data_IF_891745560162
#
_entry.id   IF_891745560162
#
_cell.length_a   1.000
_cell.length_b   1.000
_cell.length_c   1.000
_cell.angle_alpha   90.00
_cell.angle_beta   90.00
_cell.angle_gamma   90.00
#
_symmetry.space_group_name_H-M   'P 1'
#
loop_
_entity.id
_entity.type
_entity.pdbx_description
1 polymer ?
#
# COMPACT_ATOMS: atom_id res chain seq x y z
N UNK A 1 16.71 4.04 12.39
CA UNK A 1 16.14 2.85 12.07
C UNK A 1 14.97 2.55 13.20
N UNK A 2 13.99 2.48 12.57
CA UNK A 2 12.97 2.73 13.40
C UNK A 2 12.95 1.42 14.23
N UNK A 3 12.39 2.06 15.80
CA UNK A 3 12.44 1.07 16.71
C UNK A 3 11.27 0.17 16.47
N UNK A 4 11.33 -0.82 15.51
CA UNK A 4 9.76 -1.84 15.81
C UNK A 4 9.94 -2.51 17.06
N UNK A 5 8.94 -3.05 17.83
CA UNK A 5 8.33 -4.31 18.88
C UNK A 5 8.68 -5.47 18.03
N UNK A 6 9.45 -6.64 18.83
CA UNK A 6 9.60 -7.72 18.21
C UNK A 6 8.40 -8.18 17.95
N UNK A 7 6.82 -7.92 18.18
CA UNK A 7 6.09 -8.20 17.81
C UNK A 7 5.38 -7.51 16.65
N UNK A 8 5.67 -6.42 16.33
CA UNK A 8 5.69 -5.95 14.63
C UNK A 8 6.03 -7.03 14.19
N UNK A 9 7.44 -7.31 14.16
CA UNK A 9 8.59 -8.20 13.85
C UNK A 9 8.16 -9.30 12.98
N UNK A 10 7.56 -9.86 14.43
CA UNK A 10 6.69 -11.11 14.18
C UNK A 10 5.71 -11.31 13.22
N UNK A 11 4.83 -10.51 13.37
CA UNK A 11 3.75 -10.43 12.67
C UNK A 11 3.72 -9.71 11.07
N UNK A 12 5.24 -8.88 10.85
CA UNK A 12 5.53 -8.93 9.52
C UNK A 12 6.30 -9.98 8.35
N UNK A 13 7.10 -10.71 9.64
CA UNK A 13 7.22 -11.57 9.04
C UNK A 13 6.71 -13.06 8.97
N UNK A 14 5.72 -13.61 10.00
CA UNK A 14 4.79 -14.09 9.72
C UNK A 14 3.22 -13.75 9.63
N UNK A 15 2.76 -13.39 9.15
CA UNK A 15 1.76 -12.74 9.15
C UNK A 15 1.05 -13.85 8.88
N UNK A 16 -0.51 -13.55 10.61
CA UNK A 16 -1.26 -14.29 10.78
C UNK A 16 -2.34 -13.88 9.40
N UNK A 17 -2.65 -15.51 8.75
CA UNK A 17 -4.62 -15.17 8.40
C UNK A 17 -4.13 -13.83 7.64
N UNK A 18 -3.03 -14.03 6.64
CA UNK A 18 -2.88 -13.06 5.34
C UNK A 18 -3.36 -14.21 3.79
N UNK A 19 -4.06 -13.71 2.97
CA UNK A 19 -4.40 -13.97 1.75
C UNK A 19 -6.42 -13.87 1.60
N UNK A 20 -6.70 -14.41 0.50
CA UNK A 20 -7.90 -14.34 0.41
C UNK A 20 -9.12 -15.33 0.66
N UNK A 21 -10.40 -14.47 1.27
CA UNK A 21 -11.48 -15.39 1.64
C UNK A 21 -12.38 -15.90 0.89
N UNK A 22 -12.78 -16.58 -0.06
CA UNK A 22 -13.75 -17.28 -0.68
C UNK A 22 -15.51 -16.76 -0.05
N UNK A 23 -15.49 -17.54 0.80
CA UNK A 23 -16.59 -17.04 1.65
C UNK A 23 -17.18 -16.28 2.66
N UNK A 24 -16.52 -14.71 2.09
CA UNK A 24 -16.38 -13.72 2.70
C UNK A 24 -18.12 -13.06 2.61
N UNK A 25 -18.78 -12.76 3.37
CA UNK A 25 -19.80 -11.85 3.67
C UNK A 25 -19.92 -10.86 4.53
N UNK A 26 -18.67 -10.26 4.73
CA UNK A 26 -18.36 -8.88 5.45
C UNK A 26 -17.37 -8.46 4.87
N UNK A 27 -16.84 -7.65 3.99
CA UNK A 27 -15.43 -7.40 3.07
C UNK A 27 -15.66 -5.28 3.19
N UNK A 28 -14.62 -4.78 3.51
CA UNK A 28 -13.84 -3.76 4.06
C UNK A 28 -12.75 -3.48 3.79
N UNK A 29 -12.74 -2.26 1.96
CA UNK A 29 -11.61 -1.60 1.50
C UNK A 29 -11.44 -0.75 1.78
N UNK A 30 -10.26 -0.41 2.00
CA UNK A 30 -9.68 1.17 2.42
C UNK A 30 -8.22 1.60 1.53
N UNK A 31 -7.81 2.54 1.55
CA UNK A 31 -6.80 2.95 0.49
C UNK A 31 -6.55 2.63 -0.80
N UNK A 32 -5.44 2.95 -1.24
CA UNK A 32 -5.34 3.11 -3.03
C UNK A 32 -4.36 2.92 -3.45
N UNK A 33 -3.73 2.00 -4.19
CA UNK A 33 -2.50 1.74 -4.61
C UNK A 33 -1.75 3.51 -4.96
N UNK A 34 -2.19 4.34 -5.74
CA UNK A 34 -2.03 5.81 -5.85
C UNK A 34 -1.28 6.38 -4.44
N UNK A 35 -1.88 6.20 -3.35
CA UNK A 35 -1.30 6.32 -1.79
C UNK A 35 -0.33 5.59 -1.45
N UNK A 36 -0.08 3.88 -1.56
CA UNK A 36 1.33 3.29 -1.81
C UNK A 36 0.44 2.49 -0.66
N UNK A 37 -0.44 2.47 0.48
CA UNK A 37 -1.07 1.65 0.98
C UNK A 37 -2.28 1.59 0.58
N UNK A 38 -2.86 0.11 0.59
CA UNK A 38 -4.07 -0.45 0.28
C UNK A 38 -4.42 -1.64 1.34
N UNK A 39 -5.58 -1.67 2.07
CA UNK A 39 -6.15 -3.07 2.59
C UNK A 39 -7.42 -3.55 1.91
N UNK A 40 -7.71 -4.74 2.22
CA UNK A 40 -9.03 -5.53 2.05
C UNK A 40 -9.06 -6.61 3.08
N UNK A 41 -9.53 -5.81 3.97
CA UNK A 41 -10.26 -7.05 5.19
C UNK A 41 -11.55 -7.52 4.64
N UNK A 42 -11.36 -9.16 5.02
CA UNK A 42 -12.68 -9.83 4.58
C UNK A 42 -12.75 -10.85 5.90
N UNK A 43 -14.28 -10.67 5.98
CA UNK A 43 -15.08 -11.62 7.28
C UNK A 43 -15.77 -12.74 6.85
N UNK A 44 -15.66 -13.73 7.32
CA UNK A 44 -17.04 -14.90 7.42
C UNK A 44 -17.33 -14.32 9.19
N UNK A 45 -18.68 -14.16 8.78
CA UNK A 45 -19.83 -13.89 10.45
C UNK A 45 -20.98 -14.85 9.97
N UNK A 46 -20.90 -15.26 11.29
CA UNK A 46 -22.36 -16.32 11.48
C UNK A 46 -22.91 -15.14 11.54
N UNK A 47 -24.28 -15.34 10.59
CA UNK A 47 -25.63 -14.04 10.23
C UNK A 47 -26.72 -14.26 11.83
N UNK A 48 -26.55 -15.54 12.11
CA UNK A 48 -27.63 -15.81 13.60
C UNK A 48 -26.78 -15.48 15.21
N UNK A 49 -25.55 -15.25 15.18
CA UNK A 49 -24.92 -15.52 16.44
C UNK A 49 -24.02 -14.20 16.38
N UNK A 50 -23.97 -13.05 15.50
CA UNK A 50 -22.92 -12.27 15.02
C UNK A 50 -21.25 -12.40 15.64
N UNK A 51 -21.05 -14.02 14.99
CA UNK A 51 -19.70 -13.63 15.33
C UNK A 51 -18.45 -13.76 14.25
N UNK A 52 -17.80 -13.57 14.49
CA UNK A 52 -16.41 -13.71 13.09
C UNK A 52 -15.87 -14.88 13.38
N UNK A 53 -15.56 -15.79 12.61
CA UNK A 53 -15.67 -17.12 12.63
C UNK A 53 -14.08 -17.48 11.60
N UNK A 54 -14.27 -16.82 10.83
CA UNK A 54 -12.53 -16.54 10.20
C UNK A 54 -12.53 -15.00 9.47
N UNK A 55 -11.31 -14.41 9.43
CA UNK A 55 -10.87 -13.36 9.01
C UNK A 55 -9.61 -13.09 8.38
N UNK A 56 -9.74 -12.86 7.10
CA UNK A 56 -8.62 -12.46 6.60
C UNK A 56 -8.13 -11.63 5.25
N UNK A 57 -7.07 -11.16 5.12
CA UNK A 57 -6.63 -9.40 5.03
C UNK A 57 -5.33 -9.76 3.51
N UNK A 58 -5.95 -9.18 2.37
CA UNK A 58 -4.87 -8.53 1.19
C UNK A 58 -4.62 -7.08 1.28
N UNK A 59 -3.29 -7.07 1.78
CA UNK A 59 -2.70 -5.87 1.43
C UNK A 59 -1.31 -5.24 0.76
N UNK A 60 -1.59 -4.21 0.36
CA UNK A 60 0.04 -3.66 -0.82
C UNK A 60 0.10 -2.46 0.40
N UNK A 61 1.33 -2.24 1.09
CA UNK A 61 1.86 -1.46 1.85
C UNK A 61 3.22 -1.89 2.39
N UNK A 62 3.62 -0.71 3.61
CA UNK A 62 4.99 -1.08 4.46
C UNK A 62 4.67 -2.12 4.97
N UNK A 63 5.95 -2.57 5.52
CA UNK A 63 5.70 -3.98 6.57
C UNK A 63 4.54 -3.84 8.38
N UNK A 64 4.57 -2.17 8.30
CA UNK A 64 3.80 -1.96 9.20
C UNK A 64 2.04 -2.09 9.07
N UNK A 65 2.34 -1.72 7.61
CA UNK A 65 0.66 -2.06 7.56
C UNK A 65 0.48 -3.75 7.03
N UNK A 66 1.37 -4.70 6.94
CA UNK A 66 1.11 -5.86 7.06
C UNK A 66 1.14 -6.54 8.55
N UNK A 67 1.79 -6.36 9.42
CA UNK A 67 1.67 -6.30 10.76
C UNK A 67 0.53 -5.94 11.76
N UNK A 68 -0.14 -4.20 10.90
CA UNK A 68 -1.26 -4.26 11.62
C UNK A 68 -2.41 -4.72 11.29
N UNK A 69 -2.55 -5.31 10.01
CA UNK A 69 -3.72 -6.23 9.34
C UNK A 69 -3.75 -7.25 9.93
N UNK A 70 -2.34 -8.09 10.18
CA UNK A 70 -2.50 -9.17 10.54
C UNK A 70 -2.28 -9.03 12.12
N UNK A 71 -2.48 -8.49 12.94
CA UNK A 71 -2.58 -8.60 14.70
C UNK A 71 -4.26 -8.33 14.43
N UNK A 72 -5.03 -7.54 13.73
CA UNK A 72 -6.12 -6.71 13.17
C UNK A 72 -7.16 -8.12 13.11
N UNK A 73 -6.96 -9.02 12.28
CA UNK A 73 -7.21 -10.56 12.43
C UNK A 73 -7.65 -11.24 13.13
N UNK A 74 -6.31 -11.15 13.97
CA UNK A 74 -6.12 -12.20 14.90
C UNK A 74 -6.82 -11.27 16.34
N UNK A 75 -7.22 -10.47 16.31
CA UNK A 75 -8.00 -9.54 17.41
C UNK A 75 -9.24 -9.61 17.42
N UNK A 76 -9.59 -10.25 16.06
CA UNK A 76 -11.23 -9.78 15.89
C UNK A 76 -11.60 -11.51 15.72
N UNK A 77 -11.07 -12.40 15.46
CA UNK A 77 -11.75 -13.88 15.15
C UNK A 77 -12.25 -14.19 16.26
N UNK A 78 -13.18 -14.59 16.22
CA UNK A 78 -13.84 -15.34 17.72
C UNK A 78 -14.96 -14.22 18.22
N UNK A 79 -14.45 -13.07 18.11
CA UNK A 79 -15.35 -11.89 18.62
C UNK A 79 -17.09 -11.70 17.97
N UNK A 80 -17.82 -11.02 18.59
CA UNK A 80 -19.18 -10.61 17.87
C UNK A 80 -18.42 -9.45 17.30
N UNK A 81 -19.52 -9.00 16.22
CA UNK A 81 -19.20 -7.36 15.97
C UNK A 81 -19.36 -6.25 16.64
N UNK A 82 -20.11 -6.58 17.93
CA UNK A 82 -20.50 -5.79 18.48
C UNK A 82 -19.21 -5.77 19.68
N UNK A 83 -18.52 -6.41 20.03
CA UNK A 83 -17.22 -6.54 20.52
C UNK A 83 -16.01 -5.63 19.68
N UNK A 84 -16.20 -6.37 17.94
CA UNK A 84 -14.87 -5.92 17.23
C UNK A 84 -15.30 -4.43 16.99
N UNK A 85 -16.20 -3.94 16.67
CA UNK A 85 -16.70 -2.68 16.39
C UNK A 85 -15.75 -1.56 17.68
N UNK A 86 -15.48 -1.72 18.41
CA UNK A 86 -15.31 -1.45 19.78
C UNK A 86 -13.82 -0.97 19.91
N UNK A 87 -12.88 -1.80 18.82
CA UNK A 87 -11.56 -1.93 18.89
C UNK A 87 -10.88 -0.73 18.21
N UNK A 88 -10.02 -0.13 18.48
CA UNK A 88 -9.57 1.55 18.06
C UNK A 88 -8.34 0.96 17.37
N UNK A 89 -7.72 2.09 16.43
CA UNK A 89 -6.42 1.81 15.80
C UNK A 89 -5.67 1.55 17.03
N UNK A 90 -5.85 2.72 18.33
CA UNK A 90 -4.90 2.67 19.36
C UNK A 90 -5.11 0.92 19.94
N UNK A 91 -5.78 0.39 20.23
CA UNK A 91 -5.75 -1.38 20.44
C UNK A 91 -4.67 -2.10 19.74
N UNK A 92 -4.93 -2.01 18.05
CA UNK A 92 -4.32 -2.23 17.13
C UNK A 92 -2.26 -2.20 17.26
N UNK A 93 -2.50 -1.01 17.49
CA UNK A 93 -1.34 -0.47 18.02
C UNK A 93 -0.25 -1.07 19.09
N UNK A 94 -1.39 -1.17 20.30
CA UNK A 94 -0.90 -1.10 21.45
C UNK A 94 -0.75 -3.11 21.58
N UNK A 95 -1.69 -3.37 20.72
CA UNK A 95 -1.51 -5.21 20.50
C UNK A 95 -0.38 -5.29 20.09
N UNK A 96 0.85 -4.59 19.25
CA UNK A 96 1.67 -5.36 18.90
C UNK A 96 2.79 -4.31 19.47
N UNK A 97 2.75 -4.34 20.69
CA UNK A 97 3.67 -3.32 21.80
C UNK A 97 4.32 -2.18 21.13
N UNK A 98 3.24 -1.54 20.77
CA UNK A 98 3.07 -0.02 19.78
C UNK A 98 3.90 0.02 18.56
N UNK A 99 3.09 0.99 18.04
CA UNK A 99 3.88 1.31 16.87
C UNK A 99 4.55 2.82 16.76
N UNK A 100 6.13 3.13 15.98
CA UNK A 100 6.33 4.05 16.15
C UNK A 100 5.57 5.32 15.31
N UNK A 101 5.07 6.41 15.88
CA UNK A 101 4.35 7.22 15.59
C UNK A 101 4.01 7.54 14.14
N UNK A 102 5.06 7.89 13.16
CA UNK A 102 5.08 7.87 11.65
C UNK A 102 4.23 6.87 10.50
N UNK A 103 4.05 5.79 11.81
CA UNK A 103 3.61 4.71 11.01
C UNK A 103 2.18 4.23 11.39
N UNK A 104 1.62 5.11 12.83
CA UNK A 104 0.27 5.32 13.21
C UNK A 104 -1.12 4.95 12.22
N UNK A 105 -0.46 5.93 10.96
CA UNK A 105 -1.69 5.25 9.57
C UNK A 105 -1.77 3.62 9.54
N UNK A 106 -0.83 2.90 10.03
CA UNK A 106 -1.33 1.80 9.58
C UNK A 106 -2.36 1.01 10.00
N UNK A 107 -2.42 1.73 11.63
CA UNK A 107 -3.13 1.19 12.33
C UNK A 107 -4.87 1.53 11.99
N UNK A 108 -4.55 2.99 11.67
CA UNK A 108 -5.76 3.53 11.38
C UNK A 108 -7.09 2.94 9.96
N UNK A 109 -6.12 2.74 9.24
CA UNK A 109 -6.23 2.14 7.76
C UNK A 109 -6.75 0.56 8.13
N UNK A 110 -6.55 0.21 9.52
CA UNK A 110 -6.93 -1.15 9.63
C UNK A 110 -7.99 -1.12 10.44
N UNK A 111 -8.39 -0.15 11.64
CA UNK A 111 -9.46 0.14 12.15
C UNK A 111 -10.39 0.47 11.05
N UNK A 112 -9.85 1.30 10.09
CA UNK A 112 -11.48 1.76 8.70
C UNK A 112 -11.60 0.39 7.71
N UNK A 113 -10.76 -0.16 7.82
CA UNK A 113 -11.28 -1.41 6.74
C UNK A 113 -12.19 -2.40 7.97
N UNK A 114 -11.67 -2.36 9.27
CA UNK A 114 -13.00 -3.08 10.10
C UNK A 114 -14.11 -2.59 10.33
N UNK A 115 -14.49 -1.38 10.48
CA UNK A 115 -15.53 -0.72 10.18
C UNK A 115 -16.44 -0.47 8.82
N UNK A 116 -15.90 -0.46 7.76
CA UNK A 116 -16.31 -0.73 6.39
C UNK A 116 -17.25 -2.11 6.26
N UNK A 117 -15.82 -3.17 6.60
CA UNK A 117 -16.66 -4.20 6.59
C UNK A 117 -17.86 -4.88 7.69
N UNK A 118 -17.72 -4.09 8.68
CA UNK A 118 -19.01 -4.33 9.59
C UNK A 118 -20.21 -3.95 8.92
N UNK A 119 -19.89 -2.22 8.50
CA UNK A 119 -20.79 -2.07 7.89
C UNK A 119 -21.35 -2.29 6.83
N UNK A 120 -21.00 -3.02 5.55
CA UNK A 120 -20.98 -4.32 4.88
C UNK A 120 -21.51 -5.28 4.68
N UNK A 121 -21.71 -5.55 6.17
CA UNK A 121 -22.52 -7.03 6.46
C UNK A 121 -23.89 -6.75 7.03
N UNK A 122 -23.80 -5.21 7.96
CA UNK A 122 -25.23 -4.90 8.52
C UNK A 122 -25.73 -4.52 7.21
N UNK A 123 -25.50 -4.05 5.87
CA UNK A 123 -26.45 -3.80 4.73
C UNK A 123 -26.17 -2.42 4.71
N UNK A 124 -25.28 -1.40 6.16
CA UNK A 124 -25.41 0.01 6.27
C UNK A 124 -24.27 0.57 5.07
N UNK A 125 -24.45 1.64 4.38
CA UNK A 125 -24.15 2.74 3.60
C UNK A 125 -22.58 2.89 4.31
N UNK A 126 -21.90 2.45 4.45
CA UNK A 126 -20.63 2.75 4.87
C UNK A 126 -19.74 3.84 3.43
N UNK A 127 -20.43 5.35 3.42
CA UNK A 127 -19.41 6.08 2.90
C UNK A 127 -18.32 6.19 3.82
N UNK A 128 -16.77 5.30 2.67
CA UNK A 128 -15.50 6.07 2.86
C UNK A 128 -15.49 7.47 2.78
N UNK A 129 -15.53 8.27 3.69
CA UNK A 129 -15.78 10.00 3.67
C UNK A 129 -15.04 10.68 2.85
N UNK A 130 -13.52 9.85 2.27
CA UNK A 130 -13.01 10.60 1.43
C UNK A 130 -13.77 11.12 0.14
N UNK A 131 -14.93 11.07 0.24
CA UNK A 131 -16.18 12.26 -0.86
C UNK A 131 -17.18 13.29 -0.42
N UNK A 132 -17.32 12.62 0.96
CA UNK A 132 -17.73 13.97 1.95
C UNK A 132 -17.73 15.47 2.27
N UNK A 133 -16.05 15.46 2.28
CA UNK A 133 -15.40 16.40 2.60
C UNK A 133 -14.88 16.90 1.68
N UNK A 134 -14.55 18.51 1.96
CA UNK A 134 -12.99 19.04 0.93
C UNK A 134 -12.00 18.71 0.83
N UNK A 135 -11.57 18.08 -0.32
CA UNK A 135 -10.26 17.79 -0.25
C UNK A 135 -9.09 18.42 0.12
N UNK A 136 -8.50 17.95 1.15
CA UNK A 136 -7.47 18.69 2.15
C UNK A 136 -6.20 18.76 1.59
N UNK A 137 -5.69 17.73 1.03
CA UNK A 137 -4.20 16.70 0.72
C UNK A 137 -4.53 16.05 -0.50
N UNK A 138 -4.03 16.82 -1.56
CA UNK A 138 -4.72 16.30 -2.64
C UNK A 138 -2.85 14.96 -3.05
N UNK A 139 -2.05 15.45 -2.32
CA UNK A 139 -0.85 14.27 -2.92
C UNK A 139 -1.23 12.54 -1.84
N UNK A 140 -2.04 12.70 -1.09
CA UNK A 140 -2.54 11.41 -0.35
C UNK A 140 -4.18 11.22 -0.27
N UNK A 141 -4.62 12.16 -0.68
CA UNK A 141 -6.00 11.71 -0.85
C UNK A 141 -6.79 11.99 0.11
N UNK A 142 -6.54 12.74 0.97
CA UNK A 142 -7.29 12.80 2.44
C UNK A 142 -7.93 14.07 2.49
N UNK A 143 -8.98 13.96 3.05
CA UNK A 143 -10.20 15.26 2.76
C UNK A 143 -10.14 15.42 4.60
N UNK A 144 -11.14 16.80 4.80
CA UNK A 144 -10.91 17.41 6.04
C UNK A 144 -11.42 16.59 7.01
N UNK A 145 -12.67 15.32 6.69
CA UNK A 145 -13.26 14.67 7.55
C UNK A 145 -12.73 13.63 8.27
N UNK A 146 -11.47 13.39 7.40
CA UNK A 146 -10.41 11.96 7.96
C UNK A 146 -9.46 12.95 8.82
N UNK A 147 -9.26 14.05 8.69
CA UNK A 147 -8.23 14.84 9.32
C UNK A 147 -9.16 15.23 10.69
N UNK A 148 -10.58 15.53 10.66
CA UNK A 148 -11.33 15.56 12.03
C UNK A 148 -11.36 14.67 12.86
N UNK A 149 -11.39 13.52 12.31
CA UNK A 149 -11.93 12.18 12.73
C UNK A 149 -10.88 11.47 13.47
N UNK A 150 -9.71 11.78 12.99
CA UNK A 150 -8.21 11.39 13.38
C UNK A 150 -7.92 12.10 14.87
N UNK A 151 -8.10 13.63 14.61
CA UNK A 151 -7.52 14.95 16.16
C UNK A 151 -8.35 14.37 16.92
N UNK A 152 -9.89 13.98 16.62
CA UNK A 152 -10.71 13.68 17.39
C UNK A 152 -10.29 12.45 18.37
N UNK A 153 -10.37 11.59 17.94
CA UNK A 153 -10.06 10.12 18.31
C UNK A 153 -8.94 10.12 19.01
N UNK A 154 -7.67 10.80 18.66
CA UNK A 154 -6.38 10.40 18.96
C UNK A 154 -5.93 11.72 19.91
N UNK A 155 -6.67 12.73 19.97
CA UNK A 155 -6.38 13.78 20.30
C UNK A 155 -5.35 14.38 20.03
N UNK A 156 -5.01 14.78 18.88
CA UNK A 156 -4.06 15.45 18.23
C UNK A 156 -3.71 16.78 18.54
N UNK A 157 -2.55 17.45 18.65
CA UNK A 157 -2.18 18.69 18.88
C UNK A 157 -1.10 19.40 18.22
N UNK A 158 -0.88 18.86 17.33
CA UNK A 158 0.18 19.13 16.53
C UNK A 158 0.27 18.50 15.19
N UNK A 159 0.76 19.39 13.99
CA UNK A 159 0.14 18.96 12.83
C UNK A 159 1.56 17.44 12.26
N UNK A 160 2.51 17.77 13.16
CA UNK A 160 2.98 16.32 12.71
C UNK A 160 2.58 14.83 13.24
N UNK A 161 1.68 15.25 14.15
CA UNK A 161 0.84 14.30 14.83
C UNK A 161 -0.29 14.04 13.50
N UNK A 162 -1.07 14.71 13.05
CA UNK A 162 -1.89 14.52 11.90
C UNK A 162 -1.17 14.03 11.11
N UNK A 163 -0.01 14.14 10.08
CA UNK A 163 0.68 13.78 9.39
C UNK A 163 1.34 12.03 10.11
N UNK A 164 1.32 11.81 11.02
CA UNK A 164 1.73 10.33 11.50
C UNK A 164 0.48 9.99 11.71
N UNK A 165 -0.72 10.28 11.79
CA UNK A 165 -1.96 9.62 11.38
C UNK A 165 -2.75 9.33 10.50
N UNK A 166 -2.50 10.55 9.18
CA UNK A 166 -3.16 10.57 7.77
C UNK A 166 -2.14 10.94 6.59
N UNK A 167 -1.06 11.00 6.92
CA UNK A 167 -0.07 11.19 5.97
C UNK A 167 -0.26 12.85 5.31
N UNK A 168 -1.60 13.47 5.69
CA UNK A 168 -1.42 14.76 5.26
C UNK A 168 -0.55 15.27 5.89
N UNK A 169 0.34 16.50 4.65
CA UNK A 169 1.26 17.19 5.60
C UNK A 169 2.54 17.16 4.95
N UNK A 170 2.57 15.33 4.88
CA UNK A 170 3.86 14.59 4.90
C UNK A 170 4.54 14.84 3.42
N UNK A 171 4.02 15.60 2.47
CA UNK A 171 4.30 15.62 0.91
C UNK A 171 5.17 17.03 0.62
N UNK A 172 3.74 17.07 -0.27
CA UNK A 172 4.33 18.96 -0.80
C UNK A 172 4.33 19.89 0.42
N UNK A 173 3.36 20.06 1.51
CA UNK A 173 2.54 20.96 1.97
C UNK A 173 1.90 22.10 1.66
N UNK A 174 1.63 21.82 0.38
CA UNK A 174 0.12 22.71 0.04
C UNK A 174 -1.32 22.61 0.85
N UNK A 175 -1.12 21.87 1.64
CA UNK A 175 -2.55 21.68 2.57
C UNK A 175 -2.22 22.32 3.88
N UNK A 176 -0.91 22.96 4.30
CA UNK A 176 -0.29 23.39 5.63
C UNK A 176 -1.49 24.29 5.96
N UNK A 177 -1.70 25.70 5.27
CA UNK A 177 -2.54 26.36 6.27
C UNK A 177 -3.90 25.75 6.42
N UNK A 178 -4.40 25.10 5.69
CA UNK A 178 -6.00 24.34 5.74
C UNK A 178 -5.85 23.16 7.05
N UNK A 179 -4.69 22.66 7.07
CA UNK A 179 -4.50 21.68 8.58
C UNK A 179 -4.39 22.30 9.48
N UNK A 180 -3.71 23.73 9.54
CA UNK A 180 -3.92 24.59 10.61
C UNK A 180 -5.11 24.90 11.30
N UNK A 181 -5.77 25.17 9.89
CA UNK A 181 -7.25 25.90 10.25
C UNK A 181 -8.65 24.66 10.95
N UNK A 182 -8.17 23.34 10.61
CA UNK A 182 -8.80 22.47 11.04
C UNK A 182 -8.42 22.32 12.29
N UNK A 183 -7.11 22.09 12.38
CA UNK A 183 -6.44 21.68 13.67
C UNK A 183 -7.26 22.51 15.06
N UNK A 184 -7.00 23.75 14.84
CA UNK A 184 -7.11 24.67 15.55
C UNK A 184 -8.82 24.98 16.22
N UNK A 185 -9.61 24.52 15.32
CA UNK A 185 -11.05 24.60 15.09
C UNK A 185 -11.29 23.32 15.92
N UNK A 186 -10.94 21.96 15.47
CA UNK A 186 -11.54 20.72 16.41
C UNK A 186 -10.36 20.90 17.75
N UNK A 187 -9.45 21.34 17.82
CA UNK A 187 -8.88 21.90 19.77
C UNK A 187 -9.83 22.32 20.48
N UNK A 188 -10.33 23.58 19.86
CA UNK A 188 -11.17 24.51 20.04
C UNK A 188 -12.53 24.09 20.57
N UNK A 189 -12.58 22.78 19.79
CA UNK A 189 -14.31 22.12 20.29
C UNK A 189 -13.78 21.34 21.39
N UNK A 190 -12.99 20.41 21.27
CA UNK A 190 -13.00 19.46 22.38
C UNK A 190 -12.37 20.55 23.96
N UNK A 191 -11.82 21.62 23.71
CA UNK A 191 -11.80 21.94 24.73
C UNK A 191 -13.00 22.78 25.39
N UNK A 192 -13.90 23.03 24.59
CA UNK A 192 -15.09 23.72 24.69
C UNK A 192 -15.97 22.40 25.33
N UNK A 193 -16.17 20.67 24.94
CA UNK A 193 -16.04 19.43 25.65
C UNK A 193 -15.42 19.39 26.84
N UNK A 194 -14.62 19.95 26.99
CA UNK A 194 -13.53 19.71 28.55
C UNK A 194 -12.68 18.38 27.89
N UNK A 195 -12.20 17.58 27.00
CA UNK A 195 -12.00 16.77 26.94
C UNK A 195 -10.44 16.83 26.29
N UNK A 196 -10.17 18.22 26.19
CA UNK A 196 -8.65 19.03 25.73
C UNK A 196 -8.39 20.19 26.88
N UNK A 197 -7.27 20.19 27.44
CA UNK A 197 -6.83 21.21 28.34
C UNK A 197 -6.63 22.82 27.16
N UNK A 198 -7.13 23.89 27.31
CA UNK A 198 -7.06 25.03 26.40
C UNK A 198 -5.38 25.00 26.37
N UNK A 199 -4.37 24.98 27.34
CA UNK A 199 -2.85 25.03 26.77
C UNK A 199 -2.28 24.20 25.77
N UNK A 200 -3.47 22.89 25.95
CA UNK A 200 -2.74 21.81 25.12
C UNK A 200 -3.06 22.55 23.61
N UNK A 201 -4.16 22.62 23.74
CA UNK A 201 -4.97 23.03 22.06
C UNK A 201 -3.62 23.59 21.51
N UNK A 202 -3.86 23.64 19.89
CA UNK A 202 -2.65 23.90 18.29
C UNK A 202 -3.38 25.45 18.70
N UNK A 203 -2.69 26.43 18.47
CA UNK A 203 -2.50 27.84 17.88
C UNK A 203 -1.95 28.02 16.56
N UNK A 204 -2.91 28.59 15.74
CA UNK A 204 -2.28 28.34 14.23
C UNK A 204 -1.04 29.52 14.63
N UNK A 205 -0.24 29.34 13.82
CA UNK A 205 1.11 29.93 13.23
C UNK A 205 2.34 29.00 14.71
N UNK A 206 2.04 28.32 15.48
CA UNK A 206 2.55 27.87 16.28
C UNK A 206 3.90 26.54 15.41
N UNK A 207 4.13 26.63 14.34
CA UNK A 207 5.17 25.94 13.73
C UNK A 207 5.03 26.65 12.12
N UNK A 208 6.56 27.08 11.91
CA UNK A 208 6.73 26.63 10.05
C UNK A 208 6.30 25.71 9.30
N UNK A 209 5.71 26.16 8.23
CA UNK A 209 6.00 25.00 7.29
C UNK A 209 7.19 24.77 6.76
N UNK A 210 8.34 25.20 6.82
CA UNK A 210 9.47 25.31 6.19
C UNK A 210 10.53 24.15 7.51
N UNK A 211 10.07 24.72 8.65
CA UNK A 211 10.14 23.71 9.94
C UNK A 211 10.13 22.26 9.68
N UNK A 212 8.88 22.17 9.21
CA UNK A 212 8.36 20.77 9.11
C UNK A 212 8.85 19.85 8.07
N UNK A 213 9.18 20.96 6.70
CA UNK A 213 9.82 20.85 5.61
C UNK A 213 10.99 20.14 5.65
N UNK A 214 11.92 20.77 6.47
CA UNK A 214 13.42 20.69 6.15
C UNK A 214 13.02 19.33 7.40
N UNK A 215 12.18 18.87 8.62
CA UNK A 215 12.47 17.98 9.42
C UNK A 215 11.50 16.64 8.38
N UNK A 216 11.16 16.47 7.73
CA UNK A 216 10.30 16.02 6.91
C UNK A 216 11.58 15.12 5.48
N UNK A 217 12.04 16.23 5.44
CA UNK A 217 13.42 16.15 4.52
C UNK A 217 14.63 15.25 5.20
N UNK A 218 15.00 15.85 6.25
CA UNK A 218 15.72 15.33 7.02
C UNK A 218 15.58 13.72 7.40
N UNK A 219 14.22 13.75 7.75
CA UNK A 219 14.09 12.28 8.15
C UNK A 219 13.48 11.05 7.08
N UNK A 220 13.10 11.47 6.05
CA UNK A 220 13.32 10.99 5.13
C UNK A 220 14.82 10.31 4.41
N UNK A 221 15.50 11.42 4.52
CA UNK A 221 17.28 11.01 4.38
C UNK A 221 17.78 9.81 5.85
N UNK A 222 17.29 10.03 6.69
CA UNK A 222 17.92 9.08 7.92
C UNK A 222 16.49 7.55 7.42
N UNK A 223 15.79 7.59 6.72
CA UNK A 223 15.02 6.72 6.51
C UNK A 223 16.05 5.51 5.41
N UNK A 224 16.63 6.60 4.49
CA UNK A 224 17.18 6.06 3.37
C UNK A 224 18.19 5.38 4.05
N UNK A 225 19.39 5.63 4.86
CA UNK A 225 20.57 5.55 5.79
C UNK A 225 20.16 4.40 6.51
N UNK A 226 18.80 4.46 7.31
CA UNK A 226 18.62 3.33 8.58
C UNK A 226 17.95 2.22 7.98
N UNK A 227 17.86 1.96 6.63
CA UNK A 227 17.40 0.84 6.42
C UNK A 227 18.67 -0.51 6.20
N UNK A 228 18.73 -1.26 7.15
CA UNK A 228 19.38 -2.21 6.99
C UNK A 228 19.90 -2.98 5.33
N UNK A 229 21.32 -3.47 5.30
CA UNK A 229 21.51 -4.07 4.23
C UNK A 229 20.35 -5.10 4.39
N UNK A 230 19.86 -5.26 2.71
CA UNK A 230 19.12 -6.84 2.32
C UNK A 230 18.88 -7.81 3.78
N UNK A 231 17.99 -7.88 4.55
CA UNK A 231 18.20 -9.04 5.49
C UNK A 231 18.47 -10.01 4.82
N UNK A 232 19.55 -11.24 5.63
CA UNK A 232 20.32 -12.44 4.81
C UNK A 232 19.14 -13.42 5.06
N UNK A 233 17.41 -13.62 5.57
CA UNK A 233 16.92 -14.44 5.69
C UNK A 233 16.10 -14.30 4.24
N UNK A 234 15.89 -15.51 3.78
CA UNK A 234 15.25 -15.75 2.41
C UNK A 234 13.90 -15.53 3.56
N UNK A 235 12.62 -15.32 2.53
CA UNK A 235 11.39 -15.28 2.95
C UNK A 235 11.02 -16.75 2.99
N UNK A 236 9.93 -17.35 4.09
CA UNK A 236 10.12 -19.09 3.82
C UNK A 236 8.63 -19.02 4.23
N UNK A 237 7.77 -18.52 3.06
CA UNK A 237 6.57 -19.66 3.24
C UNK A 237 6.07 -19.23 1.65
N UNK A 238 5.41 -19.62 0.77
CA UNK A 238 4.92 -19.28 -0.34
C UNK A 238 3.49 -18.41 -0.94
N UNK A 239 3.60 -17.81 -1.62
CA UNK A 239 2.05 -17.57 -2.05
C UNK A 239 2.25 -18.68 -3.24
N UNK A 240 0.95 -19.53 -3.71
CA UNK A 240 1.30 -20.18 -4.74
C UNK A 240 2.14 -19.83 -5.64
N UNK A 241 2.76 -20.65 -5.99
CA UNK A 241 4.24 -20.75 -7.33
C UNK A 241 3.36 -20.25 -8.42
N UNK A 242 3.69 -18.85 -9.42
CA UNK A 242 3.46 -19.28 -10.51
C UNK A 242 4.73 -19.75 -10.93
N UNK A 243 4.77 -21.28 -11.20
CA UNK A 243 5.38 -22.17 -11.76
C UNK A 243 6.65 -22.52 -11.27
N UNK A 244 7.20 -23.38 -10.20
CA UNK A 244 8.32 -24.27 -10.41
C UNK A 244 9.05 -24.34 -12.45
N UNK A 245 10.16 -23.81 -12.52
CA UNK A 245 10.19 -24.13 -13.61
C UNK A 245 11.55 -23.53 -14.52
N UNK A 246 11.79 -22.27 -13.68
CA UNK A 246 13.05 -21.23 -14.32
C UNK A 246 14.11 -20.54 -13.30
N UNK A 247 15.33 -21.09 -13.34
CA UNK A 247 16.62 -20.10 -12.80
C UNK A 247 16.52 -18.84 -14.27
N UNK A 248 16.79 -17.68 -13.80
CA UNK A 248 17.19 -16.76 -14.97
C UNK A 248 17.96 -16.74 -15.76
N UNK A 249 18.75 -18.03 -15.73
CA UNK A 249 19.66 -18.64 -16.67
C UNK A 249 19.25 -19.62 -17.73
N UNK A 250 18.05 -20.42 -16.90
CA UNK A 250 17.17 -21.11 -18.08
C UNK A 250 16.31 -20.31 -19.01
N UNK A 251 16.06 -19.29 -18.38
CA UNK A 251 14.85 -18.23 -18.72
C UNK A 251 15.37 -17.24 -19.91
N UNK A 252 16.85 -16.55 -19.66
CA UNK A 252 17.80 -16.12 -20.82
C UNK A 252 17.77 -17.25 -21.85
N UNK A 253 17.81 -18.42 -21.66
CA UNK A 253 18.08 -19.75 -22.60
C UNK A 253 16.80 -19.84 -23.62
N UNK A 254 15.74 -19.87 -22.82
CA UNK A 254 13.90 -20.09 -23.27
C UNK A 254 14.04 -18.50 -23.94
N UNK A 255 14.20 -17.41 -23.73
CA UNK A 255 13.83 -16.04 -24.47
C UNK A 255 14.94 -16.39 -25.51
N UNK A 256 16.24 -16.30 -25.46
CA UNK A 256 17.04 -16.67 -26.91
C UNK A 256 16.31 -17.39 -27.72
N UNK A 257 16.10 -18.88 -27.27
CA UNK A 257 15.41 -19.53 -28.28
C UNK A 257 14.26 -19.36 -29.15
N UNK A 258 13.64 -18.69 -28.25
CA UNK A 258 12.15 -18.32 -28.70
C UNK A 258 12.06 -17.18 -29.91
N UNK A 259 13.01 -16.42 -29.22
CA UNK A 259 13.42 -14.93 -30.19
C UNK A 259 14.34 -15.65 -31.93
N UNK A 260 15.23 -16.63 -31.65
CA UNK A 260 15.91 -16.97 -32.83
C UNK A 260 14.69 -18.08 -33.52
N UNK A 261 13.65 -18.69 -32.85
CA UNK A 261 12.76 -19.05 -34.11
C UNK A 261 11.93 -18.16 -34.35
N UNK A 262 11.56 -16.92 -33.89
CA UNK A 262 11.11 -15.80 -34.50
C UNK A 262 11.46 -14.97 -35.54
N UNK A 263 13.03 -15.08 -35.28
CA UNK A 263 14.13 -14.27 -36.68
C UNK A 263 13.46 -14.39 -37.66
N UNK A 264 13.27 -15.48 -38.66
CA UNK A 264 13.22 -16.24 -40.08
C UNK A 264 11.70 -15.43 -40.30
N UNK A 265 11.00 -15.23 -39.13
CA UNK A 265 9.59 -14.53 -39.93
C UNK A 265 9.84 -12.94 -40.15
N UNK A 266 10.47 -12.64 -38.97
CA UNK A 266 10.54 -11.32 -38.67
C UNK A 266 11.57 -10.58 -40.00
N UNK A 267 12.73 -11.40 -40.16
CA UNK A 267 13.47 -11.55 -41.69
C UNK A 267 12.48 -11.28 -42.87
N UNK A 268 11.27 -12.44 -42.87
CA UNK A 268 10.78 -12.29 -43.91
C UNK A 268 10.18 -10.82 -44.09
N UNK A 269 9.73 -10.51 -43.07
CA UNK A 269 8.97 -8.69 -42.95
C UNK A 269 9.96 -7.86 -42.81
N UNK A 270 11.19 -8.01 -43.40
CA UNK A 270 11.90 -6.99 -43.48
C UNK A 270 12.69 -6.30 -42.38
N UNK A 271 12.99 -7.31 -40.93
CA UNK A 271 13.03 -6.69 -39.72
C UNK A 271 13.87 -7.67 -39.11
N UNK A 272 14.58 -7.26 -38.11
CA UNK A 272 15.40 -8.40 -36.70
C UNK A 272 15.21 -7.90 -35.91
N UNK A 273 15.14 -8.87 -34.58
CA UNK A 273 15.33 -8.66 -33.21
C UNK A 273 15.62 -9.23 -32.28
N UNK A 274 16.85 -8.74 -31.73
CA UNK A 274 17.73 -9.31 -30.67
C UNK A 274 17.49 -8.65 -29.43
N UNK A 275 17.61 -10.32 -28.41
CA UNK A 275 18.02 -9.90 -27.17
C UNK A 275 18.94 -8.89 -26.41
N UNK A 276 18.22 -8.07 -25.72
CA UNK A 276 19.89 -7.11 -24.94
C UNK A 276 19.66 -7.84 -23.10
N UNK A 277 18.38 -8.18 -22.51
CA UNK A 277 18.55 -8.02 -21.54
C UNK A 277 17.29 -8.46 -20.99
N UNK A 278 16.98 -8.99 -19.68
CA UNK A 278 15.93 -10.13 -19.39
C UNK A 278 16.06 -9.73 -17.87
N UNK A 279 14.96 -8.43 -17.60
CA UNK A 279 14.70 -8.31 -16.06
C UNK A 279 13.76 -8.28 -15.30
N UNK A 280 13.48 -9.64 -14.64
CA UNK A 280 12.43 -9.98 -13.79
C UNK A 280 11.17 -10.76 -15.39
N UNK A 281 10.51 -10.16 -15.64
CA UNK A 281 9.19 -10.47 -16.48
C UNK A 281 9.32 -9.35 -17.93
N UNK A 282 10.29 -8.91 -17.52
CA UNK A 282 10.82 -7.41 -18.36
C UNK A 282 11.70 -7.94 -19.74
N UNK A 283 11.40 -7.92 -20.96
CA UNK A 283 12.45 -8.70 -22.12
C UNK A 283 12.46 -7.67 -22.68
N UNK A 284 13.53 -6.96 -22.68
CA UNK A 284 14.42 -5.78 -23.61
C UNK A 284 15.30 -6.58 -24.86
N UNK A 285 14.43 -5.84 -26.08
CA UNK A 285 15.00 -6.06 -27.43
C UNK A 285 15.15 -5.02 -27.89
N UNK A 286 15.90 -5.75 -28.97
CA UNK A 286 16.79 -4.66 -29.95
C UNK A 286 15.75 -4.51 -31.44
N UNK A 287 14.81 -4.12 -31.91
CA UNK A 287 14.34 -3.95 -33.39
C UNK A 287 15.44 -3.24 -33.97
N UNK A 288 15.79 -4.17 -35.23
CA UNK A 288 15.86 -3.20 -36.67
C UNK A 288 15.39 -3.85 -37.53
N UNK A 289 15.46 -2.69 -38.94
CA UNK A 289 14.92 -3.08 -40.02
C UNK A 289 13.30 -2.26 -40.03
N UNK A 290 12.60 -2.71 -40.82
CA UNK A 290 11.33 -1.80 -41.45
C UNK A 290 10.49 -1.77 -39.72
N UNK A 291 10.88 -2.34 -38.48
CA UNK A 291 10.31 -2.42 -37.66
C UNK A 291 10.81 -1.37 -36.24
N UNK A 292 11.98 -0.07 -36.66
CA UNK A 292 11.81 0.20 -36.10
C UNK A 292 11.77 2.23 -36.13
N UNK A 293 10.29 1.91 -36.91
CA UNK A 293 9.61 3.33 -36.76
C UNK A 293 7.98 3.45 -37.66
N UNK A 294 7.43 2.18 -37.90
CA UNK A 294 6.36 2.01 -38.49
C UNK A 294 4.86 2.26 -37.32
N UNK A 295 4.34 2.80 -38.07
CA UNK A 295 3.06 2.66 -37.12
C UNK A 295 2.39 1.29 -36.10
N UNK A 296 2.90 0.30 -37.07
CA UNK A 296 2.46 -1.06 -36.92
C UNK A 296 3.93 -1.65 -35.91
N UNK A 297 4.73 -0.87 -35.50
CA UNK A 297 5.68 -1.62 -34.32
C UNK A 297 5.30 -2.42 -33.30
N UNK A 298 4.22 -1.36 -32.55
CA UNK A 298 3.35 -2.12 -31.54
C UNK A 298 2.99 -3.44 -31.91
N UNK A 299 2.36 -3.36 -33.05
CA UNK A 299 2.19 -4.85 -33.24
C UNK A 299 2.88 -5.88 -33.13
N UNK A 300 4.02 -5.70 -34.12
CA UNK A 300 5.03 -6.21 -34.12
C UNK A 300 5.86 -6.67 -32.49
N UNK A 301 5.80 -6.07 -31.75
CA UNK A 301 6.42 -5.87 -30.49
C UNK A 301 5.08 -7.15 -29.27
N UNK A 302 3.83 -6.79 -30.07
CA UNK A 302 2.98 -7.78 -29.33
C UNK A 302 2.87 -8.95 -29.33
N UNK A 303 2.95 -9.19 -31.05
CA UNK A 303 3.38 -10.53 -31.33
C UNK A 303 4.20 -11.13 -30.75
N UNK A 304 5.17 -10.78 -31.04
CA UNK A 304 6.62 -11.17 -30.15
C UNK A 304 6.12 -11.46 -28.65
N UNK A 305 5.73 -10.23 -28.23
CA UNK A 305 5.03 -10.63 -26.29
C UNK A 305 4.38 -11.75 -26.56
N UNK A 306 2.86 -12.37 -27.50
CA UNK A 306 2.40 -13.54 -27.31
C UNK A 306 2.92 -14.58 -27.42
N UNK A 307 3.78 -14.57 -28.17
CA UNK A 307 4.79 -15.97 -28.78
C UNK A 307 5.01 -16.21 -27.41
N UNK A 308 6.34 -15.23 -26.91
CA UNK A 308 7.12 -15.43 -25.21
C UNK A 308 6.68 -15.95 -24.69
N UNK A 309 4.94 -15.55 -23.98
CA UNK A 309 4.06 -15.93 -23.10
C UNK A 309 3.52 -17.32 -23.47
N UNK A 310 3.45 -17.46 -24.66
CA UNK A 310 3.03 -19.33 -25.27
C UNK A 310 4.11 -20.05 -24.78
N UNK A 311 5.71 -19.24 -24.94
CA UNK A 311 6.48 -20.45 -25.05
C UNK A 311 6.91 -20.23 -23.50
N UNK A 312 7.09 -19.41 -22.84
CA UNK A 312 7.44 -19.38 -21.60
C UNK A 312 6.12 -20.17 -20.37
N UNK A 313 5.36 -19.70 -20.82
CA UNK A 313 4.14 -19.99 -19.88
C UNK A 313 3.63 -18.93 -18.51
N UNK A 314 4.40 -17.66 -18.86
CA UNK A 314 4.53 -17.04 -17.47
C UNK A 314 4.58 -15.66 -18.80
N UNK A 315 3.79 -14.48 -17.38
CA UNK A 315 2.86 -12.88 -18.36
C UNK A 315 4.65 -12.41 -18.49
N UNK A 316 5.38 -12.07 -19.71
CA UNK A 316 6.52 -11.60 -19.87
C UNK A 316 5.90 -10.04 -20.71
N UNK A 317 6.88 -8.65 -20.37
CA UNK A 317 6.66 -7.98 -21.02
C UNK A 317 7.48 -7.08 -21.90
N UNK A 318 7.40 -7.01 -23.34
CA UNK A 318 8.28 -7.23 -24.28
C UNK A 318 8.62 -5.63 -24.49
N UNK A 319 9.97 -4.77 -24.24
CA UNK A 319 10.47 -3.72 -24.32
C UNK A 319 11.48 -3.05 -25.28
N UNK A 320 10.79 -2.35 -26.10
CA UNK A 320 12.17 -2.37 -27.00
C UNK A 320 12.63 -1.35 -26.66
N UNK A 321 14.12 -1.33 -26.97
CA UNK A 321 15.13 -0.43 -26.73
C UNK A 321 15.67 -0.17 -27.45
N UNK A 322 16.23 1.52 -27.71
CA UNK A 322 17.19 2.20 -28.75
C UNK A 322 18.13 1.33 -28.60
N UNK A 323 18.83 0.46 -29.82
CA UNK A 323 20.06 0.46 -30.11
C UNK A 323 21.03 1.69 -29.98
N UNK A 324 21.66 1.79 -29.00
CA UNK A 324 22.68 3.34 -29.14
C UNK A 324 24.18 2.73 -30.06
N UNK A 325 23.67 3.40 -31.27
CA UNK A 325 25.19 3.45 -32.26
C UNK A 325 26.40 4.20 -31.39
N UNK A 326 27.33 2.91 -31.16
CA UNK A 326 28.48 3.30 -31.23
C UNK A 326 28.73 4.40 -32.30
#
# INVERSE_FOLDING_TARGET
MWDYSDKVKDYFFNPKNAGALGEANAVGEVGAISCGDALKLMLKVDPATEVIEDARFQTFGCGSAIASSSALTDMIIGKTLQEAITITNQDIADFLGGLPPEKMHCSVMGYEALQAAIANFRGEEWHDDHEEGALLCKCFGVDEGMVERAIRMNKLTTIEQITDYTKAGGGCLTCFDKLEEVIAKVNADLVAEGVLAAHEAYSIGAVDAADIKAKAKAKKEAEKEAAPPTSPLTPASPLPPPSAGMTNLKKMRLIEEAIEEIRPYLKKDGGDCELIDVDGSNVMVSLTGACTGCQMASVTVSGIQERLIAKLGVPVRVIPVKAHAH
#
